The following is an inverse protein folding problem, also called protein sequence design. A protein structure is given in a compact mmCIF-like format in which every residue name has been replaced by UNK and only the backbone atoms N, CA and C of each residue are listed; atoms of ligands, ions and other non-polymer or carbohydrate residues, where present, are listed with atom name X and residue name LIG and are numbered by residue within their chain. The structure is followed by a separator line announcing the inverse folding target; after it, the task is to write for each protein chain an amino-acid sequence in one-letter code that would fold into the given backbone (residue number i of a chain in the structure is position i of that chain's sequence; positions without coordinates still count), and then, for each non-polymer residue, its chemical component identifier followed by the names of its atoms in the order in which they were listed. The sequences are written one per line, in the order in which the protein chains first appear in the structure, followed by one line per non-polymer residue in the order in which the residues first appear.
data_IF_013100090827
#
_entry.id   IF_013100090827
#
_cell.length_a   1.000
_cell.length_b   1.000
_cell.length_c   1.000
_cell.angle_alpha   90.00
_cell.angle_beta   90.00
_cell.angle_gamma   90.00
#
_symmetry.space_group_name_H-M   'P 1'
#
loop_
_entity.id
_entity.type
_entity.pdbx_description
1 polymer ?
#
# COMPACT_ATOMS: atom_id res chain seq x y z
N UNK A 1 14.72 25.55 -33.95
CA UNK A 1 14.24 25.62 -32.65
C UNK A 1 13.88 24.07 -32.73
N UNK A 2 14.84 22.86 -32.25
CA UNK A 2 14.75 21.39 -32.37
C UNK A 2 13.97 21.02 -31.21
N UNK A 3 12.79 20.35 -31.41
CA UNK A 3 11.79 19.44 -30.62
C UNK A 3 12.49 18.87 -29.21
N UNK A 4 13.18 19.13 -28.49
CA UNK A 4 13.09 17.88 -27.68
C UNK A 4 12.47 17.17 -27.50
N UNK A 5 12.29 15.91 -28.23
CA UNK A 5 11.70 14.72 -28.06
C UNK A 5 11.67 14.06 -26.24
N UNK A 6 10.53 14.50 -25.53
CA UNK A 6 10.64 13.85 -24.40
C UNK A 6 11.39 12.25 -24.16
N UNK A 7 12.23 11.90 -23.35
CA UNK A 7 13.20 10.92 -23.43
C UNK A 7 12.23 10.21 -22.93
N UNK A 8 11.00 9.98 -22.30
CA UNK A 8 10.01 9.13 -22.22
C UNK A 8 9.22 8.33 -23.04
N UNK A 9 9.17 9.56 -24.02
CA UNK A 9 7.94 9.05 -25.21
C UNK A 9 8.69 8.89 -26.06
N UNK A 10 10.26 8.52 -25.84
CA UNK A 10 11.32 7.76 -27.01
C UNK A 10 11.63 6.27 -26.42
N UNK A 11 11.84 5.87 -25.15
CA UNK A 11 12.08 4.83 -24.47
C UNK A 11 10.75 4.11 -24.55
N UNK A 12 9.20 4.82 -24.33
CA UNK A 12 8.08 3.96 -24.39
C UNK A 12 8.14 3.57 -26.37
N UNK A 13 8.19 4.37 -26.90
CA UNK A 13 8.58 3.57 -28.52
C UNK A 13 9.36 2.46 -28.80
N UNK A 14 10.57 2.50 -27.78
CA UNK A 14 11.46 1.38 -27.97
C UNK A 14 10.82 -0.04 -27.58
N UNK A 15 10.38 0.15 -26.24
CA UNK A 15 10.02 -0.83 -25.49
C UNK A 15 8.77 -1.45 -26.11
N UNK A 16 7.96 -0.66 -26.67
CA UNK A 16 6.83 -1.26 -27.48
C UNK A 16 7.37 -1.88 -28.65
N UNK A 17 8.07 -1.65 -29.61
CA UNK A 17 8.72 -2.22 -30.82
C UNK A 17 9.39 -3.18 -30.16
N UNK A 18 10.15 -3.51 -28.97
CA UNK A 18 11.53 -4.93 -28.68
C UNK A 18 10.26 -6.11 -27.70
N UNK A 19 10.46 -7.57 -28.47
CA UNK A 19 9.67 -8.47 -27.96
C UNK A 19 10.70 -8.55 -26.49
N UNK A 20 9.88 -8.49 -25.01
CA UNK A 20 10.53 -8.80 -23.76
C UNK A 20 10.09 -10.32 -23.40
N UNK A 21 11.13 -11.08 -23.29
CA UNK A 21 11.32 -12.43 -22.93
C UNK A 21 10.90 -12.48 -20.96
N UNK A 22 10.35 -12.60 -20.67
CA UNK A 22 9.73 -12.67 -19.51
C UNK A 22 10.12 -14.17 -19.04
N UNK A 23 10.63 -14.73 -18.07
CA UNK A 23 11.58 -16.18 -17.90
C UNK A 23 10.24 -16.28 -17.01
N UNK A 24 9.60 -18.13 -17.09
CA UNK A 24 9.27 -18.46 -15.70
C UNK A 24 9.49 -18.84 -14.63
N UNK A 25 9.56 -18.00 -13.56
CA UNK A 25 9.67 -17.73 -12.04
C UNK A 25 9.12 -18.57 -11.42
N UNK A 26 7.92 -19.47 -12.04
CA UNK A 26 7.59 -20.69 -10.75
C UNK A 26 8.35 -21.94 -10.20
N UNK A 27 8.92 -22.07 -11.52
CA UNK A 27 9.96 -23.72 -10.95
C UNK A 27 10.62 -22.74 -9.78
N UNK A 28 11.17 -21.41 -9.28
CA UNK A 28 11.79 -21.34 -8.46
C UNK A 28 11.46 -21.20 -6.87
N UNK A 29 9.78 -21.14 -6.95
CA UNK A 29 9.02 -21.34 -5.67
C UNK A 29 8.16 -22.70 -5.53
N UNK A 30 8.78 -23.83 -6.25
CA UNK A 30 8.51 -25.15 -6.26
C UNK A 30 8.25 -25.90 -5.05
N UNK A 31 8.91 -26.18 -4.54
CA UNK A 31 9.27 -26.10 -2.71
C UNK A 31 8.58 -24.88 -1.74
N UNK A 32 7.81 -24.14 -2.59
CA UNK A 32 7.69 -22.68 -1.82
C UNK A 32 5.86 -23.84 -1.21
N UNK A 33 5.46 -23.01 -0.41
CA UNK A 33 3.80 -23.82 -0.02
C UNK A 33 3.27 -22.95 -0.44
N UNK A 34 2.02 -23.73 -1.22
CA UNK A 34 1.39 -22.67 -1.76
C UNK A 34 -0.12 -22.83 -1.47
N UNK A 35 -0.75 -22.23 -0.69
CA UNK A 35 -2.72 -22.35 -0.40
C UNK A 35 -3.03 -21.66 -0.22
N UNK A 36 -4.55 -21.15 -0.64
CA UNK A 36 -5.54 -20.74 -1.20
C UNK A 36 -6.93 -20.53 -0.04
N UNK A 37 -7.07 -19.36 0.88
CA UNK A 37 -7.36 -19.53 2.13
C UNK A 37 -8.87 -20.00 1.53
N UNK A 38 -9.38 -21.07 2.38
CA UNK A 38 -10.86 -21.89 2.47
C UNK A 38 -11.89 -20.53 2.21
N UNK A 39 -11.75 -19.58 3.07
CA UNK A 39 -13.02 -18.26 3.01
C UNK A 39 -13.18 -17.54 1.77
N UNK A 40 -12.20 -17.93 0.95
CA UNK A 40 -11.94 -17.10 -0.17
C UNK A 40 -13.14 -16.18 -0.92
N UNK A 41 -13.96 -17.39 -1.43
CA UNK A 41 -15.15 -17.47 -1.82
C UNK A 41 -16.28 -16.83 -1.18
N UNK A 42 -16.23 -16.84 0.15
CA UNK A 42 -17.38 -16.41 0.96
C UNK A 42 -17.09 -14.60 1.21
N UNK A 43 -15.64 -14.75 0.92
CA UNK A 43 -15.17 -13.29 1.04
C UNK A 43 -15.99 -12.22 -0.16
N UNK A 44 -15.79 -12.51 -1.12
CA UNK A 44 -16.17 -11.75 -2.21
C UNK A 44 -17.06 -11.28 -2.43
N UNK A 45 -18.24 -11.52 -2.10
CA UNK A 45 -19.64 -10.85 -1.69
C UNK A 45 -19.01 -9.62 -0.64
N UNK A 46 -18.71 -10.09 0.44
CA UNK A 46 -18.76 -9.00 1.41
C UNK A 46 -17.39 -7.74 1.23
N UNK A 47 -16.29 -8.09 0.12
CA UNK A 47 -15.16 -7.43 -0.21
C UNK A 47 -16.10 -6.42 -1.36
N UNK A 48 -16.89 -7.09 -2.41
CA UNK A 48 -17.67 -6.41 -3.36
C UNK A 48 -18.80 -5.00 -2.66
N UNK A 49 -19.55 -5.55 -1.72
CA UNK A 49 -20.42 -4.73 -1.40
C UNK A 49 -19.41 -3.27 -0.43
N UNK A 50 -18.72 -3.59 0.10
CA UNK A 50 -17.39 -2.56 0.46
C UNK A 50 -17.33 -1.46 -0.51
N UNK A 51 -16.63 -2.08 -1.31
CA UNK A 51 -16.42 -1.47 -2.57
C UNK A 51 -17.31 -0.91 -3.58
N UNK A 52 -18.71 -1.65 -3.34
CA UNK A 52 -20.14 -0.56 -3.88
C UNK A 52 -20.17 0.76 -2.96
N UNK A 53 -20.19 0.24 -1.62
CA UNK A 53 -20.61 1.70 -0.90
C UNK A 53 -19.04 2.90 -0.67
N UNK A 54 -17.97 2.50 -1.10
CA UNK A 54 -16.88 3.48 -0.94
C UNK A 54 -16.92 4.37 -2.58
N UNK A 55 -17.27 3.53 -3.93
CA UNK A 55 -16.85 4.08 -5.03
C UNK A 55 -18.18 4.25 -6.12
N UNK A 56 -18.23 5.21 -6.68
CA UNK A 56 -19.22 4.97 -7.70
C UNK A 56 -19.15 4.11 -9.42
N UNK A 57 -20.18 3.77 -9.14
CA UNK A 57 -20.20 2.51 -9.90
C UNK A 57 -19.41 2.26 -11.34
N UNK A 58 -18.46 2.94 -11.93
CA UNK A 58 -17.60 2.84 -12.39
C UNK A 58 -16.18 2.53 -12.18
N UNK A 59 -15.79 3.45 -11.11
CA UNK A 59 -14.76 3.16 -10.31
C UNK A 59 -14.93 1.32 -9.62
N UNK A 60 -16.17 1.61 -9.02
CA UNK A 60 -16.41 0.17 -8.16
C UNK A 60 -16.57 -0.98 -8.86
N UNK A 61 -17.15 -0.92 -10.59
CA UNK A 61 -16.70 -2.05 -11.50
C UNK A 61 -15.20 -2.30 -11.96
N UNK A 62 -14.51 -1.48 -11.46
CA UNK A 62 -13.60 -1.92 -11.81
C UNK A 62 -12.26 -2.48 -10.94
N UNK A 63 -12.84 -1.81 -9.50
CA UNK A 63 -12.00 -2.36 -8.34
C UNK A 63 -12.83 -3.97 -8.02
N UNK A 64 -13.85 -4.26 -8.51
CA UNK A 64 -14.43 -5.74 -8.17
C UNK A 64 -13.40 -6.72 -9.37
N UNK A 65 -13.00 -6.25 -10.54
CA UNK A 65 -12.06 -7.41 -11.03
C UNK A 65 -10.42 -7.58 -11.18
N UNK A 66 -9.81 -6.56 -9.78
CA UNK A 66 -8.88 -6.79 -9.14
C UNK A 66 -9.33 -7.75 -8.50
N UNK A 67 -10.02 -8.50 -7.89
CA UNK A 67 -10.53 -9.69 -7.08
C UNK A 67 -9.45 -9.23 -5.22
N UNK A 68 -9.62 -8.41 -4.81
CA UNK A 68 -9.08 -8.57 -3.73
C UNK A 68 -9.29 -9.09 -2.40
N UNK A 69 -10.47 -9.99 -2.38
CA UNK A 69 -10.44 -11.36 -1.88
C UNK A 69 -9.86 -12.40 -2.19
N UNK A 70 -9.26 -12.46 -3.48
CA UNK A 70 -8.49 -13.34 -4.04
C UNK A 70 -6.59 -13.25 -3.29
N UNK A 71 -6.33 -11.97 -4.01
CA UNK A 71 -4.93 -11.22 -3.02
C UNK A 71 -4.42 -11.83 -2.07
N UNK A 72 -5.78 -11.47 -1.01
CA UNK A 72 -5.58 -11.51 0.52
C UNK A 72 -5.67 -13.14 0.53
N UNK A 73 -6.60 -14.06 0.38
CA UNK A 73 -6.66 -15.32 0.27
C UNK A 73 -5.49 -16.37 0.25
N UNK A 74 -4.54 -15.96 -1.03
CA UNK A 74 -3.56 -16.12 -1.60
C UNK A 74 -2.42 -15.88 -0.33
N UNK A 75 -2.52 -14.53 0.03
CA UNK A 75 -1.24 -14.11 0.85
C UNK A 75 -1.47 -14.07 2.27
N UNK A 76 -2.85 -14.46 2.75
CA UNK A 76 -3.00 -14.74 4.06
C UNK A 76 -3.67 -16.47 4.29
N UNK A 77 -3.24 -17.53 3.61
CA UNK A 77 -3.61 -18.88 3.46
C UNK A 77 -4.18 -19.41 5.15
N UNK A 78 -4.50 -18.83 5.75
CA UNK A 78 -4.70 -19.50 7.09
C UNK A 78 -5.46 -18.61 8.52
N UNK A 79 -5.59 -17.56 7.41
CA UNK A 79 -5.96 -16.40 8.20
C UNK A 79 -7.78 -16.98 8.51
N UNK A 80 -7.97 -16.83 9.85
CA UNK A 80 -9.76 -16.70 10.06
C UNK A 80 -10.59 -15.50 8.99
N UNK A 81 -11.64 -15.75 8.91
CA UNK A 81 -12.73 -15.02 8.44
C UNK A 81 -12.93 -13.57 8.52
N UNK A 82 -12.35 -12.94 9.48
CA UNK A 82 -12.19 -11.89 10.17
C UNK A 82 -11.32 -11.05 10.08
N UNK A 83 -9.95 -11.64 9.87
CA UNK A 83 -9.21 -11.32 10.01
C UNK A 83 -8.85 -10.73 8.05
N UNK A 84 -8.95 -12.33 7.58
CA UNK A 84 -8.69 -11.90 5.79
C UNK A 84 -9.74 -10.89 5.66
N UNK A 85 -10.77 -10.27 6.40
CA UNK A 85 -11.54 -9.39 5.93
C UNK A 85 -10.81 -8.01 5.98
N UNK A 86 -10.50 -7.75 7.00
CA UNK A 86 -9.80 -7.14 7.60
C UNK A 86 -8.58 -6.31 6.00
N UNK A 87 -7.73 -7.39 6.10
CA UNK A 87 -6.13 -7.73 5.08
C UNK A 87 -6.81 -7.36 3.84
N UNK A 88 -7.98 -8.14 3.25
CA UNK A 88 -8.58 -7.57 2.30
C UNK A 88 -9.01 -6.42 2.14
N UNK A 89 -9.52 -5.65 2.79
CA UNK A 89 -10.08 -4.15 2.83
C UNK A 89 -8.76 -3.28 2.70
N UNK A 90 -7.52 -3.78 4.00
CA UNK A 90 -6.13 -3.31 4.03
C UNK A 90 -5.48 -3.24 2.51
N UNK A 91 -5.43 -3.99 1.73
CA UNK A 91 -4.95 -4.46 0.71
C UNK A 91 -6.13 -3.23 -0.41
N UNK A 92 -6.92 -3.12 -0.51
CA UNK A 92 -7.86 -2.81 -1.45
C UNK A 92 -7.61 -0.73 -0.75
N UNK A 93 -8.10 -0.29 0.55
CA UNK A 93 -7.45 0.76 0.82
C UNK A 93 -6.46 1.62 0.36
N UNK A 94 -4.99 0.56 0.72
CA UNK A 94 -3.82 0.95 0.12
C UNK A 94 -3.56 1.30 -1.62
N UNK A 95 -4.29 0.55 -2.21
CA UNK A 95 -4.49 0.51 -3.61
C UNK A 95 -5.16 1.79 -4.12
N UNK A 96 -6.41 2.12 -2.89
CA UNK A 96 -7.40 3.01 -3.71
C UNK A 96 -7.03 3.89 -3.53
N UNK A 97 -6.25 4.48 -2.15
CA UNK A 97 -5.09 5.73 -1.64
C UNK A 97 -4.79 5.65 -2.33
N UNK A 98 -3.38 5.02 -3.16
CA UNK A 98 -2.52 5.22 -3.74
C UNK A 98 -2.63 6.09 -5.59
N UNK A 99 -3.81 5.40 -6.06
CA UNK A 99 -4.57 5.81 -7.21
C UNK A 99 -4.90 6.95 -7.13
N UNK A 100 -5.63 7.59 -5.85
CA UNK A 100 -5.88 9.18 -5.68
C UNK A 100 -4.27 9.79 -6.53
N UNK A 101 -2.62 9.67 -6.25
CA UNK A 101 -2.00 10.55 -6.31
C UNK A 101 -1.13 10.15 -7.79
N UNK A 102 -1.72 8.49 -8.10
CA UNK A 102 -0.93 8.21 -8.59
C UNK A 102 -1.24 7.72 -10.57
N UNK A 103 -2.52 7.60 -9.89
CA UNK A 103 -3.53 7.60 -11.68
C UNK A 103 -3.45 8.93 -12.36
N UNK A 104 -3.04 8.69 -13.35
CA UNK A 104 -3.15 10.09 -14.72
C UNK A 104 -4.38 11.20 -14.90
N UNK A 105 -5.51 10.44 -14.44
CA UNK A 105 -7.15 11.17 -14.08
C UNK A 105 -6.81 11.45 -12.58
N UNK A 106 -6.34 11.11 -11.16
CA UNK A 106 -6.72 11.03 -10.12
C UNK A 106 -6.60 12.20 -9.96
N UNK A 107 -7.58 13.16 -9.39
CA UNK A 107 -8.09 14.25 -8.94
C UNK A 107 -6.20 15.14 -8.31
N UNK A 108 -5.41 14.33 -7.67
CA UNK A 108 -4.10 14.82 -6.71
C UNK A 108 -2.93 14.35 -7.59
N UNK A 109 -3.18 13.84 -8.70
CA UNK A 109 -1.71 13.48 -9.50
C UNK A 109 -1.22 14.79 -10.28
N UNK A 110 -1.79 16.13 -10.29
CA UNK A 110 -1.17 16.79 -11.02
C UNK A 110 -0.95 18.08 -9.97
N UNK A 111 -1.82 17.71 -8.68
CA UNK A 111 -1.73 19.06 -7.52
C UNK A 111 -0.54 18.79 -6.52
N UNK A 112 0.70 18.98 -6.75
CA UNK A 112 1.40 18.49 -5.23
C UNK A 112 1.21 19.07 -4.07
N UNK A 113 0.46 20.32 -4.24
CA UNK A 113 0.31 20.72 -2.61
C UNK A 113 -1.46 20.16 -1.90
N UNK A 114 -1.98 19.54 -2.95
CA UNK A 114 -3.32 19.11 -2.22
C UNK A 114 -2.86 17.49 -2.23
N UNK A 115 -1.74 17.05 -2.61
CA UNK A 115 -1.67 15.50 -2.68
C UNK A 115 -0.82 15.61 -1.24
N UNK A 116 -0.03 16.46 -0.45
CA UNK A 116 0.82 16.83 0.53
C UNK A 116 -0.37 17.17 1.44
N UNK A 117 -1.46 17.84 1.45
CA UNK A 117 -2.46 17.62 2.52
C UNK A 117 -3.05 16.41 2.46
N UNK A 118 -3.54 15.70 1.55
CA UNK A 118 -4.00 14.35 2.01
C UNK A 118 -3.42 13.69 2.13
N UNK A 119 -1.98 13.64 2.40
CA UNK A 119 -1.01 12.75 2.97
C UNK A 119 -0.95 12.77 4.35
N UNK A 120 -0.90 14.60 4.43
CA UNK A 120 -1.12 14.71 6.20
C UNK A 120 -2.40 14.41 7.03
N UNK A 121 -3.59 14.46 6.45
CA UNK A 121 -4.72 14.11 7.02
C UNK A 121 -4.72 12.82 6.99
N UNK A 122 -4.64 11.97 5.74
CA UNK A 122 -4.31 10.42 6.00
C UNK A 122 -3.48 9.98 7.32
N UNK A 123 -1.82 10.05 7.71
CA UNK A 123 -1.34 10.06 8.39
C UNK A 123 -1.61 9.59 9.96
N UNK A 124 -2.53 12.21 9.52
CA UNK A 124 -3.04 11.83 10.91
C UNK A 124 -4.33 10.62 11.38
N UNK A 125 -5.37 10.58 10.25
CA UNK A 125 -6.00 9.86 10.94
C UNK A 125 -5.63 8.47 11.27
N UNK A 126 -4.57 7.62 10.42
CA UNK A 126 -4.48 6.89 10.29
C UNK A 126 -4.00 6.49 12.30
N UNK A 127 -3.18 7.45 12.60
CA UNK A 127 -2.58 7.18 13.94
C UNK A 127 -3.80 7.60 15.13
N UNK A 128 -4.70 9.22 15.03
CA UNK A 128 -5.91 8.48 16.27
C UNK A 128 -6.42 7.42 15.62
N UNK A 129 -6.83 6.46 14.81
CA UNK A 129 -7.31 5.07 14.69
C UNK A 129 -6.79 4.30 15.07
N UNK A 130 -5.44 4.29 15.32
CA UNK A 130 -4.21 3.18 15.80
C UNK A 130 -4.22 4.00 17.14
N UNK A 131 -5.06 4.84 17.98
CA UNK A 131 -4.73 5.21 19.49
C UNK A 131 -3.17 5.66 19.67
N UNK A 132 -2.71 5.70 18.87
CA UNK A 132 -1.08 6.75 18.26
C UNK A 132 -1.19 8.55 18.59
N UNK A 133 0.14 8.62 19.16
CA UNK A 133 0.31 9.88 18.66
C UNK A 133 1.48 9.54 17.36
N UNK A 134 1.48 10.70 16.45
CA UNK A 134 2.70 10.89 15.36
C UNK A 134 4.01 11.58 16.34
N UNK A 135 4.68 10.88 16.21
CA UNK A 135 6.32 11.51 16.54
C UNK A 135 6.44 12.99 15.82
N UNK A 136 7.71 13.80 16.58
CA UNK A 136 7.93 15.11 15.86
C UNK A 136 8.59 15.58 14.30
N UNK A 137 8.94 13.91 13.83
CA UNK A 137 9.47 13.63 12.39
C UNK A 137 8.43 14.00 11.58
N UNK A 138 7.02 13.53 12.14
CA UNK A 138 6.29 13.78 10.45
C UNK A 138 6.03 15.39 10.53
N UNK A 139 6.12 16.62 9.34
CA UNK A 139 6.28 17.56 9.16
C UNK A 139 4.75 17.55 9.32
N UNK A 140 3.83 18.21 9.82
CA UNK A 140 2.04 18.61 10.02
C UNK A 140 2.89 19.92 9.05
N UNK A 141 1.87 19.87 8.15
CA UNK A 141 1.59 21.15 7.35
C UNK A 141 1.01 22.24 8.20
N UNK A 142 0.85 23.82 8.02
CA UNK A 142 0.15 24.38 8.85
C UNK A 142 -1.39 24.35 8.22
N UNK A 143 -1.83 23.46 7.32
CA UNK A 143 -3.28 23.39 6.75
C UNK A 143 -3.53 22.29 7.25
N UNK A 144 -2.72 21.08 7.84
CA UNK A 144 -3.34 20.00 8.44
C UNK A 144 -4.11 20.30 9.66
N UNK A 145 -5.37 20.33 9.61
CA UNK A 145 -6.15 20.64 10.88
C UNK A 145 -6.49 19.12 11.89
N UNK A 146 -6.49 19.19 13.05
CA UNK A 146 -7.30 17.75 14.00
C UNK A 146 -8.42 17.12 13.38
N UNK A 147 -9.16 17.71 12.19
CA UNK A 147 -10.52 17.77 12.02
C UNK A 147 -10.79 16.05 11.13
N UNK A 148 -11.91 15.63 11.51
CA UNK A 148 -12.15 14.76 10.41
C UNK A 148 -12.17 14.46 8.77
N UNK A 149 -10.90 13.54 8.16
CA UNK A 149 -10.40 14.11 6.94
C UNK A 149 -11.98 14.52 5.81
N UNK A 150 -12.17 15.04 4.62
CA UNK A 150 -13.60 14.89 4.03
C UNK A 150 -13.29 13.68 3.00
N UNK A 151 -11.82 13.10 2.95
CA UNK A 151 -12.10 12.12 1.91
C UNK A 151 -12.79 10.82 2.62
N UNK A 152 -13.40 9.64 1.78
CA UNK A 152 -14.23 8.74 2.39
C UNK A 152 -13.26 7.26 2.59
N UNK A 153 -12.22 7.85 1.69
CA UNK A 153 -11.20 6.49 1.54
C UNK A 153 -10.63 6.86 2.68
N UNK A 154 -10.24 8.11 3.06
CA UNK A 154 -9.30 8.31 4.20
C UNK A 154 -10.10 8.12 5.69
N UNK A 155 -11.01 8.40 5.27
CA UNK A 155 -12.26 7.71 6.89
C UNK A 155 -12.11 6.20 6.79
N UNK A 156 -12.17 5.63 5.91
CA UNK A 156 -13.11 4.41 6.19
C UNK A 156 -11.61 3.37 6.21
N UNK A 157 -10.66 4.02 6.72
CA UNK A 157 -9.36 3.19 7.56
C UNK A 157 -9.98 2.82 8.76
N UNK A 158 -10.99 3.45 9.47
CA UNK A 158 -11.53 3.25 11.15
C UNK A 158 -11.73 2.37 11.11
N UNK A 159 -12.40 1.18 10.10
CA UNK A 159 -12.31 -0.40 10.22
C UNK A 159 -11.52 -0.77 10.54
N UNK A 160 -9.98 -0.46 10.06
CA UNK A 160 -8.73 -1.27 10.03
C UNK A 160 -8.54 -0.74 11.23
N UNK A 161 -8.57 0.38 11.55
CA UNK A 161 -7.25 0.38 12.75
C UNK A 161 -8.05 -0.07 14.25
N UNK A 162 -9.84 0.18 14.11
CA UNK A 162 -10.27 -0.25 15.09
C UNK A 162 -9.90 -2.25 15.51
N UNK A 163 -10.20 -2.29 14.24
CA UNK A 163 -9.85 -3.95 14.25
C UNK A 163 -8.19 -4.34 14.66
N UNK A 164 -6.93 -3.39 14.21
CA UNK A 164 -5.93 -3.64 14.99
C UNK A 164 -5.65 -3.19 16.30
N UNK A 165 -6.43 -2.09 16.57
CA UNK A 165 -6.24 -1.96 18.40
C UNK A 165 -7.17 -2.92 19.57
N UNK A 166 -8.39 -3.66 18.48
CA UNK A 166 -8.39 -5.03 19.62
C UNK A 166 -7.68 -5.96 19.59
N UNK A 167 -6.52 -6.50 18.33
CA UNK A 167 -5.59 -7.05 18.23
C UNK A 167 -4.47 -7.15 18.72
N UNK A 168 -4.22 -6.11 18.38
CA UNK A 168 -2.29 -5.87 18.08
C UNK A 168 -1.98 -4.87 19.80
N UNK A 169 -0.68 -5.21 20.56
CA UNK A 169 0.18 -4.35 21.56
C UNK A 169 0.18 -3.03 20.84
N UNK A 170 0.71 -2.60 21.83
CA UNK A 170 1.46 -0.43 21.32
C UNK A 170 2.46 -0.83 20.38
N UNK A 171 3.44 -1.97 20.54
CA UNK A 171 4.65 -1.66 19.99
C UNK A 171 3.74 -2.37 18.03
N UNK A 172 3.72 -3.48 18.52
CA UNK A 172 2.76 -4.11 16.71
C UNK A 172 2.01 -2.70 16.08
N UNK A 173 1.38 -1.66 16.66
CA UNK A 173 0.48 -0.38 16.34
C UNK A 173 1.40 0.51 15.82
N UNK A 174 2.66 0.92 16.99
CA UNK A 174 3.62 1.35 15.98
C UNK A 174 4.56 1.23 14.82
N UNK A 175 4.70 0.06 15.23
CA UNK A 175 5.64 -0.38 13.75
C UNK A 175 4.63 -0.05 12.45
N UNK A 176 3.11 -0.35 12.27
CA UNK A 176 2.46 -0.68 11.45
C UNK A 176 2.61 0.79 11.17
N UNK A 177 1.95 1.63 12.26
CA UNK A 177 1.99 3.28 11.67
C UNK A 177 3.84 4.04 11.33
N UNK A 178 4.66 3.41 11.71
CA UNK A 178 6.20 3.45 11.29
C UNK A 178 6.20 3.13 9.55
N UNK A 179 5.67 1.80 9.33
CA UNK A 179 5.59 1.86 7.56
C UNK A 179 4.58 2.25 6.85
N UNK A 180 3.47 2.68 7.66
CA UNK A 180 2.55 3.65 6.83
C UNK A 180 3.31 5.18 6.84
N UNK A 181 3.87 5.50 7.60
CA UNK A 181 4.25 6.74 7.37
C UNK A 181 5.70 7.04 6.01
N UNK A 182 6.38 5.52 6.21
CA UNK A 182 7.77 5.21 5.23
C UNK A 182 6.67 6.03 3.89
N UNK A 183 5.55 5.11 3.59
CA UNK A 183 4.55 4.44 2.18
C UNK A 183 4.21 5.36 1.84
N UNK A 184 3.53 6.80 2.88
CA UNK A 184 3.53 8.31 2.57
C UNK A 184 4.42 9.33 1.71
N UNK A 185 5.53 9.04 3.02
CA UNK A 185 6.66 9.88 2.52
C UNK A 185 7.49 9.58 1.23
N UNK A 186 7.58 8.24 0.74
CA UNK A 186 8.13 7.75 -0.51
C UNK A 186 7.40 8.27 -1.83
N UNK A 187 5.53 8.06 -1.02
CA UNK A 187 4.95 8.40 -2.34
C UNK A 187 5.05 10.02 -2.80
N UNK A 188 5.24 10.61 -1.47
CA UNK A 188 5.49 11.95 -1.88
C UNK A 188 7.06 12.26 -3.10
N UNK A 189 8.23 11.94 -2.71
CA UNK A 189 9.39 11.75 -2.95
C UNK A 189 8.41 10.87 -4.75
N UNK A 190 8.15 10.17 -5.11
CA UNK A 190 7.94 9.14 -6.36
C UNK A 190 6.68 10.55 -6.97
N UNK A 191 5.67 11.14 -6.41
CA UNK A 191 5.03 12.09 -7.28
C UNK A 191 5.75 13.29 -7.68
N UNK A 192 6.88 13.56 -6.67
CA UNK A 192 7.75 15.34 -7.17
C UNK A 192 8.65 14.87 -7.98
N UNK A 193 9.45 13.70 -8.09
CA UNK A 193 10.24 13.00 -8.96
C UNK A 193 9.01 12.79 -10.46
N UNK A 194 7.78 12.58 -10.73
CA UNK A 194 6.74 12.83 -11.46
C UNK A 194 6.89 13.96 -12.55
N UNK A 195 6.54 14.65 -11.35
CA UNK A 195 6.11 16.38 -11.71
C UNK A 195 7.49 17.03 -12.17
N UNK A 196 8.50 16.15 -11.90
CA UNK A 196 9.37 17.01 -13.07
C UNK A 196 9.92 16.25 -13.50
N UNK A 197 8.91 15.11 -14.31
CA UNK A 197 9.40 14.72 -15.35
C UNK A 197 10.43 13.83 -15.50
N UNK A 198 11.36 13.44 -14.41
CA UNK A 198 12.74 12.81 -14.62
C UNK A 198 12.36 11.72 -13.92
N UNK A 199 12.87 10.46 -15.11
CA UNK A 199 12.91 9.63 -14.76
C UNK A 199 14.57 8.72 -14.02
N UNK A 200 14.08 8.36 -12.60
CA UNK A 200 15.00 8.10 -11.92
C UNK A 200 15.78 6.77 -12.39
N UNK A 201 17.05 7.13 -12.01
CA UNK A 201 17.81 5.64 -11.47
C UNK A 201 17.77 4.81 -10.96
N UNK A 202 18.19 3.38 -11.42
CA UNK A 202 17.97 2.49 -10.86
C UNK A 202 18.00 2.52 -9.08
N UNK A 203 19.20 3.41 -8.30
CA UNK A 203 19.17 3.33 -7.18
C UNK A 203 18.11 4.57 -6.22
N UNK A 204 17.82 5.35 -7.27
CA UNK A 204 16.88 6.39 -6.71
C UNK A 204 15.25 5.43 -6.65
N UNK A 205 15.07 4.46 -8.15
CA UNK A 205 14.17 3.95 -8.21
C UNK A 205 13.69 2.83 -6.79
N UNK A 206 15.18 1.90 -6.83
CA UNK A 206 15.06 1.05 -5.41
C UNK A 206 14.21 1.71 -4.36
N UNK A 207 14.99 3.09 -3.60
CA UNK A 207 15.18 4.04 -2.80
C UNK A 207 13.19 4.17 -2.43
N UNK A 208 13.40 4.67 -3.43
CA UNK A 208 11.71 5.14 -3.53
C UNK A 208 10.62 3.65 -3.31
N UNK A 209 10.90 2.94 -4.09
CA UNK A 209 9.95 1.67 -4.55
C UNK A 209 10.01 0.94 -3.43
N UNK A 210 10.76 0.72 -2.33
CA UNK A 210 11.01 0.47 -1.29
C UNK A 210 9.60 0.49 -0.22
N UNK A 211 9.61 1.69 -0.20
CA UNK A 211 8.37 2.53 0.85
C UNK A 211 7.15 2.33 0.02
N UNK A 212 6.73 2.94 -1.42
CA UNK A 212 5.92 3.16 -2.25
C UNK A 212 5.01 1.32 -2.65
N UNK A 213 5.14 0.32 -2.61
CA UNK A 213 5.03 -1.30 -3.11
C UNK A 213 4.66 -1.18 -1.76
N UNK A 214 4.32 -0.38 -0.64
CA UNK A 214 3.55 -0.69 0.79
C UNK A 214 3.99 -2.11 1.45
N UNK A 215 4.78 -2.78 0.98
CA UNK A 215 5.02 -3.99 1.21
C UNK A 215 5.77 -4.36 2.70
N UNK A 216 5.84 -3.12 3.22
CA UNK A 216 6.60 -2.81 4.93
C UNK A 216 5.47 -2.95 5.87
N UNK A 217 4.05 -2.51 5.38
CA UNK A 217 2.58 -2.34 5.55
C UNK A 217 2.06 -3.93 5.76
N UNK A 218 1.84 -4.31 4.51
CA UNK A 218 1.92 -5.92 4.41
C UNK A 218 2.44 -6.73 5.53
N UNK A 219 3.65 -6.47 5.39
CA UNK A 219 4.42 -7.20 6.47
C UNK A 219 4.06 -6.95 7.95
N UNK A 220 3.96 -5.63 8.10
CA UNK A 220 3.50 -5.50 9.75
C UNK A 220 1.99 -6.07 10.11
N UNK A 221 1.55 -6.30 9.11
CA UNK A 221 -0.05 -6.89 9.80
C UNK A 221 0.21 -8.48 9.09
N UNK A 222 1.17 -9.00 9.33
CA UNK A 222 1.16 -10.58 8.81
C UNK A 222 1.04 -11.23 10.66
N UNK A 223 1.19 -10.84 11.51
CA UNK A 223 1.19 -10.98 12.83
C UNK A 223 -0.75 -11.37 13.77
N UNK A 224 -1.10 -10.32 12.27
CA UNK A 224 -2.72 -10.23 12.68
C UNK A 224 -3.78 -11.02 12.08
N UNK A 225 -3.29 -11.69 10.90
CA UNK A 225 -3.34 -12.58 10.10
C UNK A 225 -3.62 -14.26 11.12
N UNK A 226 -3.08 -14.43 12.23
CA UNK A 226 -2.94 -15.64 12.88
C UNK A 226 -3.12 -15.39 14.03
N UNK A 227 -3.07 -13.97 14.58
CA UNK A 227 -3.30 -13.56 15.77
C UNK A 227 -2.04 -13.63 16.99
N UNK A 228 -0.83 -13.82 16.23
CA UNK A 228 0.33 -14.06 16.84
C UNK A 228 0.89 -12.65 17.77
N UNK A 229 2.05 -12.39 18.44
CA UNK A 229 2.64 -11.59 18.91
C UNK A 229 4.10 -11.76 18.88
N UNK A 230 5.31 -11.85 18.14
CA UNK A 230 6.64 -11.95 17.72
C UNK A 230 7.20 -11.49 18.54
N UNK A 231 8.16 -11.35 19.57
CA UNK A 231 9.20 -10.84 20.53
C UNK A 231 9.05 -9.47 19.89
N UNK A 232 9.65 -8.23 20.21
CA UNK A 232 9.99 -7.11 19.37
C UNK A 232 11.28 -7.17 19.56
N UNK A 233 12.15 -8.00 20.27
CA UNK A 233 13.61 -8.30 19.67
C UNK A 233 14.17 -9.16 18.86
N UNK A 234 12.70 -10.07 18.18
CA UNK A 234 12.90 -10.40 16.75
C UNK A 234 12.51 -9.86 15.69
N UNK A 235 11.24 -8.90 15.98
CA UNK A 235 10.76 -7.54 14.74
C UNK A 235 11.61 -6.72 14.55
N UNK A 236 12.51 -6.24 15.97
CA UNK A 236 13.79 -5.16 15.56
C UNK A 236 15.16 -5.98 15.13
N UNK A 237 15.09 -7.22 15.52
CA UNK A 237 16.37 -7.77 14.26
C UNK A 237 16.81 -7.37 13.40
N UNK A 238 18.32 -7.57 12.45
CA UNK A 238 18.35 -7.06 11.93
C UNK A 238 18.14 -8.06 10.69
N UNK A 239 18.25 -9.63 11.25
CA UNK A 239 17.79 -10.85 9.95
C UNK A 239 16.20 -10.12 9.30
N UNK A 240 15.53 -9.66 10.70
CA UNK A 240 13.91 -9.63 10.39
C UNK A 240 13.52 -8.42 9.18
N UNK A 241 14.58 -7.52 9.14
CA UNK A 241 14.43 -6.54 8.46
C UNK A 241 15.12 -7.11 7.18
N UNK A 242 15.88 -8.30 6.87
CA UNK A 242 16.42 -8.11 5.82
C UNK A 242 15.28 -8.98 4.86
N UNK A 243 14.58 -10.25 5.65
CA UNK A 243 13.82 -10.68 5.62
C UNK A 243 12.34 -9.75 4.82
N UNK A 244 11.83 -8.65 5.60
CA UNK A 244 11.16 -7.87 4.80
C UNK A 244 11.54 -7.06 3.62
N UNK A 245 13.04 -6.64 4.03
CA UNK A 245 13.52 -6.14 2.03
C UNK A 245 13.60 -7.05 1.23
N UNK A 246 14.10 -8.18 1.71
CA UNK A 246 13.58 -9.59 0.43
C UNK A 246 12.56 -9.46 0.10
N UNK A 247 11.35 -9.92 1.01
CA UNK A 247 9.73 -9.82 0.08
C UNK A 247 9.66 -8.67 -0.51
N UNK A 248 9.94 -7.40 -0.47
CA UNK A 248 9.67 -6.15 -0.79
C UNK A 248 10.29 -6.37 -2.45
N UNK A 249 11.46 -6.59 -2.14
CA UNK A 249 12.08 -6.70 -3.94
C UNK A 249 10.98 -7.82 -4.69
N UNK A 250 11.28 -9.02 -4.23
CA UNK A 250 10.61 -10.18 -4.89
C UNK A 250 8.90 -9.71 -5.26
N UNK A 251 8.23 -8.74 -4.24
CA UNK A 251 6.91 -8.32 -4.95
C UNK A 251 6.78 -7.36 -5.88
N UNK A 252 8.05 -6.50 -5.73
CA UNK A 252 8.25 -4.75 -6.39
C UNK A 252 9.11 -5.75 -8.24
N UNK A 253 9.40 -6.77 -8.19
CA UNK A 253 10.10 -7.34 -9.90
C UNK A 253 9.10 -7.95 -10.92
#
# INVERSE_FOLDING_TARGET
MGTQTNIHSRLMKCLKAQPIYIPNLLPIFSSWPGAINPHWKALIPVINARIDSLFPPVKATKLKRCDFAHLAATSWPLAGFNELYILSFLTLWLSTWDDQIDETKGYLSNDFEAAELYRCETIQFVAQCLDLELTEHWPLSDNCTASLPEDRIVQSFDVIGEALCKAYTYEQRQTFLQEMSLFMEMSQMEQKAKLKGQAPSSEEYWEVRMGTSAVGVICAVNEYSVRSVLPRDIIEDHDMKIIWDEVNVIISM
#
